data_IF_541278505525
#
_entry.id   IF_541278505525
#
_cell.length_a   1.000
_cell.length_b   1.000
_cell.length_c   1.000
_cell.angle_alpha   90.00
_cell.angle_beta   90.00
_cell.angle_gamma   90.00
#
_symmetry.space_group_name_H-M   'P 1'
#
loop_
_entity.id
_entity.type
_entity.pdbx_description
1 polymer ?
#
# COMPACT_ATOMS: atom_id res chain seq x y z
N UNK A 1 -19.03 2.83 5.61
CA UNK A 1 -19.57 1.83 7.04
C UNK A 1 -19.17 3.03 8.33
N UNK A 2 -18.34 3.07 9.01
CA UNK A 2 -17.91 3.31 10.03
C UNK A 2 -18.08 4.74 9.74
N UNK A 3 -18.02 5.66 9.45
CA UNK A 3 -18.34 7.01 9.02
C UNK A 3 -20.09 7.37 9.15
N UNK A 4 -20.93 6.47 8.39
CA UNK A 4 -21.93 6.60 8.51
C UNK A 4 -22.38 6.19 10.16
N UNK A 5 -21.91 5.15 10.87
CA UNK A 5 -21.97 5.20 12.40
C UNK A 5 -21.98 6.47 12.91
N UNK A 6 -20.59 6.51 12.84
CA UNK A 6 -20.03 8.07 13.13
C UNK A 6 -21.13 8.99 13.30
N UNK A 7 -21.98 9.44 12.00
CA UNK A 7 -22.54 10.15 11.84
C UNK A 7 -24.19 10.81 12.22
N UNK A 8 -24.39 9.01 12.52
CA UNK A 8 -26.20 8.56 13.39
C UNK A 8 -25.54 9.08 14.82
N UNK A 9 -24.22 8.66 15.31
CA UNK A 9 -23.89 8.91 16.84
C UNK A 9 -23.95 10.61 17.00
N UNK A 10 -23.59 11.61 15.57
CA UNK A 10 -23.48 12.69 16.02
C UNK A 10 -24.76 13.57 16.19
N UNK A 11 -25.71 12.62 14.97
CA UNK A 11 -27.15 13.56 14.91
C UNK A 11 -27.82 13.65 16.47
N UNK A 12 -27.22 12.66 17.39
CA UNK A 12 -27.81 12.19 18.72
C UNK A 12 -26.97 13.24 19.76
N UNK A 13 -26.07 13.89 19.10
CA UNK A 13 -24.88 14.83 19.86
C UNK A 13 -23.94 13.35 20.79
N UNK A 14 -23.90 12.70 20.40
CA UNK A 14 -23.53 11.25 21.50
C UNK A 14 -21.63 11.57 21.04
N UNK A 15 -20.51 11.84 21.79
CA UNK A 15 -19.51 12.15 21.66
C UNK A 15 -18.82 10.86 20.88
N UNK A 16 -17.52 11.12 20.16
CA UNK A 16 -17.07 10.20 19.09
C UNK A 16 -16.39 9.23 20.12
N UNK A 17 -16.60 7.85 19.83
CA UNK A 17 -15.86 6.71 20.57
C UNK A 17 -14.68 6.60 21.11
N UNK A 18 -13.75 7.22 22.41
CA UNK A 18 -13.28 6.88 23.35
C UNK A 18 -12.17 5.80 22.72
N UNK A 19 -12.44 5.13 22.10
CA UNK A 19 -11.47 3.76 21.62
C UNK A 19 -10.86 3.73 20.04
N UNK A 20 -9.71 3.65 19.89
CA UNK A 20 -9.56 3.34 18.44
C UNK A 20 -9.96 3.01 17.73
N UNK A 21 -10.39 2.22 17.63
CA UNK A 21 -11.59 1.41 16.49
C UNK A 21 -12.84 0.71 16.81
N UNK A 22 -14.14 1.60 16.29
CA UNK A 22 -15.59 1.51 16.67
C UNK A 22 -16.04 0.17 16.04
N UNK A 23 -15.74 -0.33 15.09
CA UNK A 23 -16.02 -1.71 14.87
C UNK A 23 -15.12 -2.64 15.51
N UNK A 24 -14.32 -2.84 16.29
CA UNK A 24 -13.07 -3.73 17.53
C UNK A 24 -14.38 -3.96 18.56
N UNK A 25 -13.92 -4.93 19.37
CA UNK A 25 -14.40 -5.23 20.45
C UNK A 25 -14.49 -4.52 21.16
N UNK A 26 -14.03 -3.40 21.83
CA UNK A 26 -14.15 -2.18 22.87
C UNK A 26 -15.15 -1.16 22.69
N UNK A 27 -15.31 -0.90 21.13
CA UNK A 27 -15.88 0.42 20.03
C UNK A 27 -17.12 -0.65 20.01
N UNK A 28 -17.26 -1.86 19.93
CA UNK A 28 -18.94 -2.17 19.91
C UNK A 28 -19.37 -2.30 21.60
N UNK A 29 -18.60 -2.57 22.35
CA UNK A 29 -19.59 -2.40 23.71
C UNK A 29 -19.85 -1.18 23.77
N UNK A 30 -18.76 -0.32 23.79
CA UNK A 30 -19.17 1.11 24.08
C UNK A 30 -20.25 1.63 23.14
N UNK A 31 -20.78 0.89 21.82
CA UNK A 31 -21.92 1.46 21.14
C UNK A 31 -23.09 0.78 21.43
N UNK A 32 -23.00 -0.31 22.62
CA UNK A 32 -23.84 -0.90 22.71
C UNK A 32 -24.96 -0.19 24.13
N UNK A 33 -23.82 -0.02 24.98
CA UNK A 33 -24.36 1.34 25.68
C UNK A 33 -24.43 2.22 25.49
N UNK A 34 -24.87 2.79 24.34
CA UNK A 34 -25.59 4.68 23.91
C UNK A 34 -26.72 3.80 23.74
N UNK A 35 -27.41 5.42 23.87
CA UNK A 35 -29.01 5.59 24.13
C UNK A 35 -29.16 6.06 22.26
N UNK A 36 -29.65 5.07 21.34
CA UNK A 36 -30.31 5.70 20.26
C UNK A 36 -31.69 4.94 20.56
N UNK A 37 -32.15 5.92 19.11
CA UNK A 37 -34.21 5.34 19.08
C UNK A 37 -33.49 4.13 18.04
N UNK A 38 -34.72 3.09 17.97
CA UNK A 38 -34.32 1.61 18.21
C UNK A 38 -34.40 1.20 16.36
N UNK A 39 -34.80 2.55 15.47
CA UNK A 39 -34.96 2.51 13.54
C UNK A 39 -33.21 2.80 13.78
N UNK A 40 -32.92 3.44 14.39
CA UNK A 40 -31.00 3.93 13.82
C UNK A 40 -30.16 2.53 14.73
N UNK A 41 -30.81 2.06 15.66
CA UNK A 41 -30.11 1.18 16.35
C UNK A 41 -29.89 -0.24 15.52
N UNK A 42 -30.80 -0.54 14.78
CA UNK A 42 -31.10 -1.05 13.94
C UNK A 42 -30.34 -1.06 12.57
N UNK A 43 -30.45 0.37 12.15
CA UNK A 43 -29.28 0.49 11.25
C UNK A 43 -27.92 0.15 11.57
N UNK A 44 -27.69 0.79 12.82
CA UNK A 44 -26.01 0.73 13.17
C UNK A 44 -25.94 -1.11 13.15
N UNK A 45 -26.31 -1.81 13.55
CA UNK A 45 -26.45 -3.44 13.93
C UNK A 45 -25.93 -3.74 12.03
N UNK A 46 -27.03 -3.02 11.20
CA UNK A 46 -26.89 -3.89 9.63
C UNK A 46 -25.73 -3.54 9.54
N UNK A 47 -25.25 -2.64 9.56
CA UNK A 47 -23.61 -1.86 9.33
C UNK A 47 -22.67 -2.84 10.04
N UNK A 48 -22.72 -2.74 11.01
CA UNK A 48 -21.86 -3.92 11.55
C UNK A 48 -21.80 -5.17 11.10
N UNK A 49 -22.72 -5.97 11.07
CA UNK A 49 -22.95 -7.22 10.09
C UNK A 49 -22.83 -6.95 8.76
N UNK A 50 -22.61 -6.15 8.00
CA UNK A 50 -21.98 -6.05 6.68
C UNK A 50 -20.49 -5.33 6.39
N UNK A 51 -19.95 -4.66 7.82
CA UNK A 51 -18.44 -4.83 8.18
C UNK A 51 -17.79 -6.37 8.78
N UNK A 52 -18.86 -7.06 9.08
CA UNK A 52 -18.15 -8.25 9.37
C UNK A 52 -18.30 -9.54 8.17
N UNK A 53 -19.16 -9.15 7.45
CA UNK A 53 -19.48 -10.35 5.95
C UNK A 53 -18.06 -9.43 5.02
N UNK A 54 -18.31 -8.43 5.52
CA UNK A 54 -17.16 -7.77 4.16
C UNK A 54 -15.23 -8.62 4.67
N UNK A 55 -15.18 -8.02 6.24
CA UNK A 55 -14.01 -8.69 6.61
C UNK A 55 -13.35 -10.42 6.27
N UNK A 56 -14.74 -11.32 6.83
CA UNK A 56 -14.82 -12.68 5.77
C UNK A 56 -14.37 -12.89 4.51
N UNK A 57 -15.01 -12.04 3.93
CA UNK A 57 -14.66 -12.02 2.42
C UNK A 57 -13.34 -11.18 1.61
N UNK A 58 -12.93 -10.46 2.61
CA UNK A 58 -11.26 -10.11 2.38
C UNK A 58 -10.60 -10.93 2.71
N UNK A 59 -10.79 -11.68 4.23
CA UNK A 59 -9.84 -13.00 4.19
C UNK A 59 -9.48 -14.13 3.66
N UNK A 60 -10.68 -14.46 2.83
CA UNK A 60 -10.65 -15.51 1.75
C UNK A 60 -9.87 -14.39 0.29
N UNK A 61 -10.04 -13.65 0.09
CA UNK A 61 -9.24 -12.81 -0.78
C UNK A 61 -7.36 -13.30 -0.60
N UNK A 62 -7.61 -12.42 0.63
CA UNK A 62 -5.86 -12.35 0.85
C UNK A 62 -5.75 -13.67 1.44
N UNK A 63 -6.32 -14.97 1.30
CA UNK A 63 -5.75 -16.47 1.47
C UNK A 63 -5.26 -16.98 -0.45
N UNK A 64 -6.19 -16.44 -0.79
CA UNK A 64 -6.04 -16.66 -2.39
C UNK A 64 -4.75 -16.26 -2.95
N UNK A 65 -4.52 -15.25 -2.53
CA UNK A 65 -3.77 -14.14 -2.98
C UNK A 65 -1.92 -14.53 -2.31
N UNK A 66 -2.88 -15.11 -1.37
CA UNK A 66 -1.19 -15.49 -0.83
C UNK A 66 -0.15 -16.74 -1.32
N UNK A 67 -1.76 -17.63 -1.82
CA UNK A 67 -1.46 -19.04 -2.54
C UNK A 67 -0.68 -18.62 -4.05
N UNK A 68 -1.46 -17.32 -4.40
CA UNK A 68 -0.91 -17.11 -6.20
C UNK A 68 0.60 -16.58 -5.73
N UNK A 69 0.99 -15.83 -4.23
CA UNK A 69 2.37 -15.02 -4.18
C UNK A 69 3.09 -16.32 -3.87
N UNK A 70 3.09 -17.04 -3.33
CA UNK A 70 3.89 -18.25 -3.11
C UNK A 70 4.11 -19.28 -4.20
N UNK A 71 3.63 -19.19 -5.23
CA UNK A 71 3.89 -19.93 -6.52
C UNK A 71 4.72 -19.01 -7.39
N UNK A 72 4.65 -17.32 -7.64
CA UNK A 72 5.53 -16.55 -8.01
C UNK A 72 7.11 -15.60 -7.69
N UNK A 73 7.44 -16.56 -7.96
CA UNK A 73 9.21 -16.17 -7.89
C UNK A 73 9.47 -14.58 -7.61
N UNK A 74 9.10 -13.96 -8.83
CA UNK A 74 8.94 -12.14 -8.67
C UNK A 74 8.75 -11.96 -7.65
N UNK A 75 7.48 -12.49 -7.23
CA UNK A 75 6.78 -11.57 -5.83
C UNK A 75 7.79 -12.41 -4.78
N UNK A 76 8.14 -13.35 -4.51
CA UNK A 76 9.21 -13.88 -3.75
C UNK A 76 9.98 -13.18 -3.33
N UNK A 77 10.96 -12.72 -4.50
CA UNK A 77 12.30 -11.94 -4.35
C UNK A 77 11.71 -10.14 -3.84
N UNK A 78 10.41 -10.11 -4.16
CA UNK A 78 10.09 -8.34 -3.82
C UNK A 78 9.44 -8.43 -2.60
N UNK A 79 9.53 -9.40 -1.68
CA UNK A 79 9.08 -9.89 -0.52
C UNK A 79 10.65 -9.83 0.61
N UNK A 80 11.88 -9.99 -0.10
CA UNK A 80 13.11 -10.10 0.03
C UNK A 80 13.66 -8.14 0.67
N UNK A 81 13.03 -7.35 0.39
CA UNK A 81 13.02 -5.93 0.53
C UNK A 81 12.69 -5.99 1.65
N UNK A 82 13.24 -5.14 2.91
CA UNK A 82 12.73 -5.15 4.29
C UNK A 82 11.23 -3.72 3.92
N UNK A 83 10.30 -3.89 4.61
CA UNK A 83 9.73 -3.50 4.41
C UNK A 83 8.20 -3.66 3.21
N UNK A 84 8.42 -4.79 2.61
CA UNK A 84 7.45 -5.15 1.34
C UNK A 84 7.23 -6.30 1.60
N UNK A 85 5.87 -6.02 2.12
CA UNK A 85 5.03 -7.49 2.55
C UNK A 85 4.45 -8.12 1.08
N UNK A 86 3.07 -9.54 1.15
CA UNK A 86 2.55 -9.97 0.21
C UNK A 86 2.04 -8.68 -0.71
N UNK A 87 1.05 -8.56 -0.48
CA UNK A 87 0.09 -7.83 -0.52
C UNK A 87 1.01 -6.44 -1.72
N UNK A 88 1.91 -5.64 -0.93
CA UNK A 88 2.61 -4.72 -1.79
C UNK A 88 3.20 -5.54 -2.59
N UNK A 89 3.69 -6.41 -2.80
CA UNK A 89 4.62 -7.20 -3.79
C UNK A 89 3.72 -7.89 -4.88
N UNK A 90 3.18 -8.18 -4.85
CA UNK A 90 1.99 -8.86 -5.76
C UNK A 90 0.91 -7.42 -6.71
N UNK A 91 1.27 -6.15 -5.55
CA UNK A 91 0.77 -4.89 -6.30
C UNK A 91 1.53 -4.36 -7.39
N UNK A 92 2.62 -4.32 -6.71
CA UNK A 92 4.06 -3.68 -7.81
C UNK A 92 4.12 -5.08 -8.93
N UNK A 93 4.04 -6.26 -8.73
CA UNK A 93 3.94 -7.23 -9.84
C UNK A 93 3.10 -6.84 -10.84
N UNK A 94 1.59 -6.78 -10.42
CA UNK A 94 0.03 -6.87 -11.08
C UNK A 94 0.57 -5.27 -11.88
N UNK A 95 1.09 -4.16 -11.69
CA UNK A 95 1.74 -3.00 -11.74
C UNK A 95 2.80 -3.03 -13.25
N UNK A 96 3.49 -3.51 -13.02
CA UNK A 96 4.89 -3.34 -13.69
C UNK A 96 4.49 -4.42 -14.88
N UNK A 97 3.65 -5.52 -14.54
CA UNK A 97 3.48 -7.01 -15.44
C UNK A 97 5.02 -6.93 -15.94
N UNK A 98 5.37 -7.67 -17.32
CA UNK A 98 6.78 -8.42 -17.64
C UNK A 98 7.80 -6.84 -17.33
N UNK A 99 8.76 -7.30 -16.51
CA UNK A 99 9.87 -6.21 -16.39
C UNK A 99 11.06 -6.24 -17.55
N UNK A 100 11.25 -7.15 -18.59
CA UNK A 100 11.94 -7.61 -19.73
C UNK A 100 11.27 -5.98 -20.46
N UNK A 101 10.08 -5.38 -20.58
CA UNK A 101 10.03 -4.39 -21.40
C UNK A 101 10.42 -2.85 -20.51
N UNK A 102 11.29 -2.90 -19.77
CA UNK A 102 11.91 -2.11 -19.13
C UNK A 102 13.43 -2.57 -19.26
N UNK A 103 14.09 -1.42 -20.34
CA UNK A 103 15.43 -2.21 -20.74
C UNK A 103 16.34 -1.30 -19.66
N UNK A 104 16.27 -0.34 -18.74
CA UNK A 104 17.18 0.04 -17.64
C UNK A 104 16.20 0.93 -16.44
N UNK A 105 16.77 0.40 -15.22
CA UNK A 105 15.77 0.39 -13.76
C UNK A 105 14.92 1.85 -13.83
N UNK A 106 15.63 2.75 -14.18
CA UNK A 106 15.71 3.97 -14.15
C UNK A 106 14.27 4.20 -14.91
N UNK A 107 13.81 3.68 -16.16
CA UNK A 107 12.65 3.33 -17.11
C UNK A 107 11.57 3.08 -15.83
N UNK A 108 11.75 2.34 -14.98
CA UNK A 108 10.79 1.80 -13.95
C UNK A 108 10.55 2.52 -12.89
N UNK A 109 11.49 2.95 -12.67
CA UNK A 109 11.24 3.92 -11.50
C UNK A 109 10.48 5.39 -11.71
N UNK A 110 10.89 6.13 -13.05
CA UNK A 110 9.84 6.84 -14.18
C UNK A 110 8.33 6.30 -14.32
N UNK A 111 8.17 5.02 -14.45
CA UNK A 111 6.95 4.63 -14.57
C UNK A 111 6.19 4.23 -13.45
N UNK A 112 6.83 4.48 -12.19
CA UNK A 112 6.00 4.33 -11.10
C UNK A 112 5.62 5.57 -10.87
N UNK A 113 6.37 6.59 -11.00
CA UNK A 113 6.17 7.77 -11.32
C UNK A 113 7.36 8.79 -9.17
N UNK A 114 7.98 7.26 -9.30
CA UNK A 114 9.27 8.10 -8.37
C UNK A 114 10.21 8.76 -8.62
N UNK A 115 10.29 9.22 -9.24
CA UNK A 115 11.37 10.33 -10.09
C UNK A 115 11.02 11.55 -9.21
N UNK A 116 12.13 11.69 -8.44
CA UNK A 116 12.23 13.71 -7.63
C UNK A 116 12.23 14.18 -9.06
N UNK A 117 11.69 15.11 -8.57
CA UNK A 117 11.11 16.52 -9.60
C UNK A 117 12.82 17.15 -9.51
N UNK A 118 13.05 17.37 -10.66
CA UNK A 118 14.74 18.11 -10.80
C UNK A 118 15.15 19.74 -11.22
N UNK A 119 14.89 20.48 -10.91
CA UNK A 119 15.08 21.64 -11.59
C UNK A 119 16.59 22.48 -11.41
N UNK A 120 16.63 22.88 -12.91
CA UNK A 120 18.39 22.93 -12.98
C UNK A 120 17.76 24.06 -13.90
N UNK A 121 18.59 25.33 -13.55
CA UNK A 121 18.45 26.18 -14.90
C UNK A 121 20.17 26.92 -14.54
N UNK A 122 20.75 26.64 -15.68
CA UNK A 122 22.26 26.94 -16.20
C UNK A 122 23.06 25.81 -15.63
N UNK A 123 24.08 25.92 -15.47
CA UNK A 123 25.65 25.37 -15.28
C UNK A 123 25.47 25.02 -13.67
N UNK A 124 24.74 25.77 -12.49
CA UNK A 124 24.07 25.61 -11.22
C UNK A 124 24.24 24.24 -11.11
N UNK A 125 24.15 24.04 -9.46
CA UNK A 125 24.19 22.46 -9.11
C UNK A 125 22.30 22.10 -9.01
N UNK A 126 21.86 21.00 -9.72
CA UNK A 126 20.76 20.19 -10.08
C UNK A 126 20.05 20.44 -8.61
N UNK A 127 18.54 21.21 -8.50
CA UNK A 127 18.01 20.75 -7.34
C UNK A 127 16.77 19.56 -7.14
N UNK A 128 16.98 19.02 -6.38
CA UNK A 128 16.44 17.23 -6.40
C UNK A 128 14.65 18.11 -5.35
N UNK A 129 13.76 18.06 -6.04
CA UNK A 129 12.41 18.37 -5.55
C UNK A 129 12.17 16.71 -4.73
N UNK A 130 9.59 17.20 -4.37
CA UNK A 130 9.29 15.99 -4.12
C UNK A 130 9.33 15.34 -5.69
N UNK A 131 8.86 13.93 -5.07
CA UNK A 131 8.45 12.87 -5.82
C UNK A 131 7.06 13.92 -6.81
N UNK A 132 7.65 13.51 -8.12
CA UNK A 132 6.40 14.14 -9.18
C UNK A 132 5.07 13.18 -9.35
N UNK A 133 5.17 12.47 -8.63
CA UNK A 133 3.60 11.22 -9.17
C UNK A 133 3.26 11.11 -10.00
N UNK A 134 3.91 11.57 -11.15
CA UNK A 134 3.49 11.55 -12.55
C UNK A 134 3.80 10.56 -12.80
N UNK A 135 2.49 9.05 -12.80
CA UNK A 135 2.95 7.62 -12.73
C UNK A 135 1.72 6.53 -12.57
N UNK A 136 1.85 5.19 -12.57
CA UNK A 136 0.41 4.46 -11.64
C UNK A 136 0.79 4.88 -10.48
N UNK A 137 -0.10 5.73 -9.32
CA UNK A 137 -0.31 6.50 -7.92
C UNK A 137 -0.34 4.68 -7.42
N UNK A 138 -1.41 4.12 -7.76
CA UNK A 138 -1.28 2.56 -6.80
C UNK A 138 0.02 1.85 -6.20
N UNK A 139 0.62 1.42 -6.92
CA UNK A 139 1.92 0.98 -6.46
C UNK A 139 3.08 2.27 -5.85
N UNK A 140 2.89 3.18 -6.35
CA UNK A 140 3.96 3.96 -5.62
C UNK A 140 3.48 4.46 -4.56
N UNK A 141 1.79 4.66 -4.21
CA UNK A 141 1.26 4.66 -2.75
C UNK A 141 1.46 3.32 -1.97
N UNK A 142 1.53 1.97 -2.48
CA UNK A 142 1.93 1.21 -1.32
C UNK A 142 3.66 0.61 -1.52
N UNK A 143 4.09 1.52 -2.13
CA UNK A 143 5.88 1.25 -1.31
C UNK A 143 6.10 2.51 -0.67
N UNK A 144 5.49 3.14 -0.39
CA UNK A 144 5.47 4.21 -0.03
C UNK A 144 4.60 4.34 1.71
N UNK A 145 3.72 3.29 1.79
CA UNK A 145 2.76 3.28 3.15
C UNK A 145 3.28 2.04 3.72
N UNK A 146 4.49 1.82 3.89
CA UNK A 146 5.50 0.50 4.67
C UNK A 146 5.15 0.89 6.15
N UNK A 147 4.36 0.34 7.02
CA UNK A 147 3.96 -0.01 8.49
C UNK A 147 6.02 -0.02 9.11
N UNK A 148 5.94 0.81 9.87
CA UNK A 148 7.23 1.11 10.54
C UNK A 148 8.41 2.16 10.27
N UNK A 149 8.33 2.75 9.17
CA UNK A 149 8.85 4.36 8.72
C UNK A 149 7.88 5.55 9.24
N UNK A 150 8.34 5.44 10.85
CA UNK A 150 7.64 6.99 11.27
C UNK A 150 7.98 8.11 10.29
N UNK A 151 6.42 8.80 10.32
CA UNK A 151 6.54 10.08 9.12
C UNK A 151 8.00 10.52 8.70
N UNK A 152 8.32 9.75 7.84
CA UNK A 152 9.28 11.02 6.99
C UNK A 152 8.24 12.26 6.64
N UNK A 153 8.38 13.11 7.52
CA UNK A 153 7.86 14.43 7.09
C UNK A 153 7.71 15.01 5.57
N UNK A 154 6.44 14.83 4.71
CA UNK A 154 6.70 15.22 3.68
C UNK A 154 8.35 16.21 2.86
N UNK A 155 8.58 15.70 2.74
CA UNK A 155 9.85 16.55 2.03
C UNK A 155 11.43 16.28 1.71
N UNK A 156 11.85 14.79 2.08
CA UNK A 156 13.01 14.71 1.53
C UNK A 156 12.91 13.12 1.35
N UNK A 157 12.36 12.85 -0.01
CA UNK A 157 12.79 11.21 -0.59
C UNK A 157 14.25 11.16 -0.84
N UNK A 158 15.17 10.87 -0.38
CA UNK A 158 16.26 10.39 -0.10
C UNK A 158 16.94 9.83 -1.27
N UNK A 159 18.07 9.35 -2.06
CA UNK A 159 18.47 8.71 -3.05
C UNK A 159 18.24 7.23 -3.08
N UNK A 160 18.35 6.85 -1.60
CA UNK A 160 18.18 5.54 -1.07
C UNK A 160 16.39 4.89 -1.18
N UNK A 161 15.23 5.86 -1.66
CA UNK A 161 14.18 5.02 -2.27
C UNK A 161 13.96 4.60 -2.84
N UNK A 162 14.63 5.32 -4.01
CA UNK A 162 15.32 4.94 -5.26
C UNK A 162 15.82 3.92 -5.57
N UNK A 163 16.85 3.67 -4.78
CA UNK A 163 17.73 2.38 -5.02
C UNK A 163 16.86 1.27 -4.53
N UNK A 164 15.95 1.23 -3.53
CA UNK A 164 14.99 -0.24 -3.10
C UNK A 164 14.75 -0.36 -4.35
N UNK A 165 13.92 0.59 -5.05
CA UNK A 165 13.03 0.37 -6.40
C UNK A 165 13.49 -0.55 -7.54
N UNK A 166 14.91 0.32 -7.87
CA UNK A 166 16.02 -0.30 -8.77
C UNK A 166 16.47 -1.23 -8.27
N UNK A 167 17.06 -1.80 -6.87
CA UNK A 167 17.18 -2.99 -6.76
C UNK A 167 16.43 -4.12 -6.98
N UNK A 168 14.74 -3.68 -6.84
CA UNK A 168 13.90 -4.65 -6.83
C UNK A 168 13.88 -5.04 -8.80
N UNK A 169 14.16 -3.99 -9.63
CA UNK A 169 13.79 -4.55 -10.74
C UNK A 169 15.19 -5.51 -11.29
N UNK A 170 16.31 -5.16 -10.66
CA UNK A 170 17.81 -5.66 -11.14
C UNK A 170 17.47 -7.16 -10.32
N UNK A 171 16.82 -6.90 -9.01
CA UNK A 171 16.49 -8.75 -8.55
C UNK A 171 15.27 -9.71 -9.44
N UNK A 172 14.49 -8.80 -10.32
CA UNK A 172 13.34 -9.26 -10.95
C UNK A 172 13.61 -9.76 -11.91
N UNK A 173 15.02 -9.77 -12.63
CA UNK A 173 15.64 -10.28 -13.75
C UNK A 173 15.96 -11.40 -13.85
N UNK A 174 15.46 -12.77 -14.74
CA UNK A 174 15.88 -13.94 -14.43
C UNK A 174 18.04 -13.83 -14.92
N UNK A 175 18.26 -14.94 -14.08
CA UNK A 175 19.86 -14.68 -14.27
C UNK A 175 19.74 -15.12 -16.28
N UNK A 176 20.95 -14.84 -16.59
CA UNK A 176 21.38 -14.68 -18.04
C UNK A 176 21.79 -16.54 -17.86
N UNK A 177 21.62 -17.67 -18.67
CA UNK A 177 21.29 -19.08 -18.81
C UNK A 177 23.17 -18.73 -18.80
N UNK A 178 23.76 -19.96 -17.79
CA UNK A 178 25.43 -19.68 -17.95
C UNK A 178 25.72 -20.46 -19.35
N UNK A 179 26.27 -19.33 -20.54
CA UNK A 179 26.94 -19.82 -21.25
C UNK A 179 28.07 -20.41 -20.84
N UNK A 180 28.70 -21.79 -20.78
CA UNK A 180 29.64 -22.71 -20.47
C UNK A 180 30.06 -22.28 -22.12
N UNK A 181 31.78 -21.25 -21.75
CA UNK A 181 32.68 -21.26 -22.43
C UNK A 181 33.49 -22.56 -22.34
N UNK A 182 33.15 -23.75 -22.34
CA UNK A 182 34.26 -24.59 -22.68
C UNK A 182 34.49 -25.02 -24.29
N UNK A 183 36.06 -24.67 -24.84
CA UNK A 183 36.44 -25.03 -25.87
C UNK A 183 37.28 -23.69 -25.83
#
# INVERSE_FOLDING_TARGET
MKNVIQSILHSHLIPSCPHADLCGAKGRSWLSEQIVPEDERLAIDRHLREFDRLGDDLRVIERDLARSALEDEGVKRLMTIPGVDMTVALAMKAAIGDVSRFDEPQKLVSYLGLNPSVRQSGPGPAYHGRITKQGRGHPAACSLKQPGRRHLRQGHCGPSSCVCVAGAANMARPSPPHTNWLS
#
